data_IF_481874900731
#
_entry.id   IF_481874900731
#
_cell.length_a   1.000
_cell.length_b   1.000
_cell.length_c   1.000
_cell.angle_alpha   90.00
_cell.angle_beta   90.00
_cell.angle_gamma   90.00
#
_symmetry.space_group_name_H-M   'P 1'
#
loop_
_entity.id
_entity.type
_entity.pdbx_description
1 polymer ?
#
# COMPACT_ATOMS: atom_id res chain seq x y z
N UNK A 1 18.49 -16.62 44.54
CA UNK A 1 17.17 -17.78 44.27
C UNK A 1 16.80 -16.76 42.80
N UNK A 2 16.72 -15.39 43.36
CA UNK A 2 16.11 -14.51 42.17
C UNK A 2 17.02 -15.07 40.79
N UNK A 3 18.24 -14.81 40.46
CA UNK A 3 18.43 -15.26 39.14
C UNK A 3 18.27 -16.30 38.69
N UNK A 4 18.11 -17.30 39.35
CA UNK A 4 17.54 -18.49 38.52
C UNK A 4 16.40 -18.20 38.23
N UNK A 5 15.47 -17.77 38.50
CA UNK A 5 14.16 -17.60 37.77
C UNK A 5 14.32 -16.86 36.94
N UNK A 6 15.12 -15.77 36.90
CA UNK A 6 14.85 -14.71 35.62
C UNK A 6 15.74 -15.85 34.29
N UNK A 7 16.81 -16.28 34.94
CA UNK A 7 17.38 -17.19 33.44
C UNK A 7 16.20 -18.09 33.31
N UNK A 8 15.75 -18.69 33.93
CA UNK A 8 14.43 -20.04 33.57
C UNK A 8 13.18 -19.18 32.79
N UNK A 9 12.76 -17.51 32.95
CA UNK A 9 11.45 -16.75 32.07
C UNK A 9 12.33 -16.32 31.23
N UNK A 10 13.44 -16.13 31.05
CA UNK A 10 13.83 -16.07 29.62
C UNK A 10 14.61 -16.74 28.84
N UNK A 11 14.67 -18.93 29.09
CA UNK A 11 15.11 -19.51 28.67
C UNK A 11 13.31 -19.55 27.47
N UNK A 12 12.58 -19.60 28.63
CA UNK A 12 10.96 -20.31 28.22
C UNK A 12 10.51 -19.12 27.01
N UNK A 13 10.78 -17.70 27.64
CA UNK A 13 10.42 -16.65 25.99
C UNK A 13 11.00 -17.31 25.49
N UNK A 14 12.10 -17.56 25.12
CA UNK A 14 13.24 -17.48 23.86
C UNK A 14 12.77 -18.87 23.21
N UNK A 15 12.64 -20.06 23.90
CA UNK A 15 12.08 -20.99 23.30
C UNK A 15 11.16 -20.80 22.29
N UNK A 16 10.05 -20.10 23.10
CA UNK A 16 8.35 -19.30 22.60
C UNK A 16 8.29 -18.97 21.14
N UNK A 17 9.40 -18.37 21.36
CA UNK A 17 9.79 -17.19 20.09
C UNK A 17 10.45 -17.88 18.91
N UNK A 18 11.22 -18.72 19.48
CA UNK A 18 11.76 -20.15 18.53
C UNK A 18 10.55 -20.80 17.59
N UNK A 19 10.03 -21.80 18.40
CA UNK A 19 9.11 -22.22 17.66
C UNK A 19 8.16 -21.70 16.67
N UNK A 20 7.74 -20.35 17.36
CA UNK A 20 7.21 -19.12 16.24
C UNK A 20 7.36 -18.94 15.33
N UNK A 21 9.16 -18.90 14.91
CA UNK A 21 9.55 -18.84 14.11
C UNK A 21 9.58 -19.71 12.91
N UNK A 22 9.80 -20.82 13.34
CA UNK A 22 9.87 -22.05 12.52
C UNK A 22 8.58 -22.02 12.04
N UNK A 23 7.05 -21.86 13.19
CA UNK A 23 5.37 -22.10 12.16
C UNK A 23 5.42 -20.72 11.30
N UNK A 24 5.95 -19.59 11.25
CA UNK A 24 6.37 -18.42 10.50
C UNK A 24 7.09 -18.61 9.19
N UNK A 25 7.93 -19.02 9.22
CA UNK A 25 8.49 -19.48 7.77
C UNK A 25 8.12 -20.63 7.34
N UNK A 26 6.64 -21.62 8.03
CA UNK A 26 6.27 -22.68 7.09
C UNK A 26 4.84 -21.74 6.84
N UNK A 27 4.03 -20.84 7.41
CA UNK A 27 3.24 -20.44 7.42
C UNK A 27 3.28 -19.69 5.88
N UNK A 28 4.38 -19.08 6.22
CA UNK A 28 4.45 -17.60 4.71
C UNK A 28 5.36 -18.46 3.76
N UNK A 29 6.14 -19.52 3.85
CA UNK A 29 6.90 -20.32 2.80
C UNK A 29 8.40 -19.53 2.80
N UNK A 30 8.45 -19.51 3.83
CA UNK A 30 9.99 -18.43 4.10
C UNK A 30 11.22 -19.04 3.39
N UNK A 31 11.88 -18.54 2.48
CA UNK A 31 13.52 -19.07 2.16
C UNK A 31 14.17 -17.51 2.11
N UNK A 32 15.42 -18.12 2.75
CA UNK A 32 16.72 -17.18 3.03
C UNK A 32 17.81 -17.30 1.78
N UNK A 33 18.28 -16.87 1.31
CA UNK A 33 19.19 -16.96 0.28
C UNK A 33 20.49 -17.45 1.36
N UNK A 34 21.30 -17.31 2.36
CA UNK A 34 22.12 -17.53 3.37
C UNK A 34 21.92 -17.77 4.83
N UNK A 35 22.08 -18.44 5.63
CA UNK A 35 22.66 -18.30 7.17
C UNK A 35 22.47 -16.75 7.71
N UNK A 36 23.53 -16.02 7.23
CA UNK A 36 22.98 -14.80 7.78
C UNK A 36 22.20 -14.13 7.34
N UNK A 37 21.26 -14.48 6.32
CA UNK A 37 20.10 -13.63 6.42
C UNK A 37 18.80 -14.26 6.98
N UNK A 38 19.08 -15.75 7.52
CA UNK A 38 18.16 -16.35 7.76
C UNK A 38 17.98 -15.91 9.37
N UNK A 39 19.49 -15.62 10.35
CA UNK A 39 19.06 -15.19 11.38
C UNK A 39 19.43 -13.24 11.75
N UNK A 40 19.23 -12.72 10.72
CA UNK A 40 19.33 -11.31 10.48
C UNK A 40 17.58 -11.30 10.80
N UNK A 41 16.86 -12.09 9.81
CA UNK A 41 15.54 -11.91 9.38
C UNK A 41 14.42 -12.51 10.67
N UNK A 42 15.33 -13.34 11.78
CA UNK A 42 15.01 -14.22 12.75
C UNK A 42 15.15 -12.66 13.97
N UNK A 43 15.85 -12.11 13.74
CA UNK A 43 15.50 -10.96 14.89
C UNK A 43 14.74 -10.42 14.43
N UNK A 44 14.63 -9.84 13.32
CA UNK A 44 13.52 -8.31 13.16
C UNK A 44 12.58 -9.40 13.39
N UNK A 45 12.07 -10.97 12.89
CA UNK A 45 11.19 -11.33 13.54
C UNK A 45 10.43 -11.21 15.09
N UNK A 46 11.69 -11.26 15.95
CA UNK A 46 11.65 -11.83 16.98
C UNK A 46 11.32 -10.12 17.66
N UNK A 47 11.93 -9.03 17.24
CA UNK A 47 11.48 -7.74 17.43
C UNK A 47 10.02 -6.92 17.09
N UNK A 48 9.56 -7.73 15.62
CA UNK A 48 8.18 -7.33 16.12
C UNK A 48 7.38 -8.22 16.41
N UNK A 49 7.93 -9.34 16.31
CA UNK A 49 6.72 -10.10 17.27
C UNK A 49 5.90 -9.47 19.06
N UNK A 50 6.92 -9.09 19.05
CA UNK A 50 7.43 -8.51 20.43
C UNK A 50 6.52 -7.14 20.63
N UNK A 51 6.62 -6.30 19.37
CA UNK A 51 6.09 -5.44 19.18
C UNK A 51 4.36 -5.18 18.77
N UNK A 52 4.29 -5.96 18.41
CA UNK A 52 2.90 -6.89 17.94
C UNK A 52 1.79 -7.20 19.30
N UNK A 53 2.78 -7.88 20.14
CA UNK A 53 2.13 -8.46 21.72
C UNK A 53 1.61 -6.85 22.65
N UNK A 54 3.23 -6.35 22.23
CA UNK A 54 2.77 -4.90 23.24
C UNK A 54 1.49 -4.23 22.56
N UNK A 55 1.50 -3.85 21.34
CA UNK A 55 0.27 -3.38 21.14
C UNK A 55 -0.87 -4.00 21.45
N UNK A 56 -1.32 -5.06 20.73
CA UNK A 56 -2.66 -5.69 21.54
C UNK A 56 -2.92 -5.45 23.16
N UNK A 57 -1.35 -5.81 24.21
CA UNK A 57 -1.87 -5.43 25.21
C UNK A 57 -2.29 -3.88 26.00
N UNK A 58 -1.40 -3.19 25.13
CA UNK A 58 -1.69 -1.90 25.38
C UNK A 58 -3.05 -0.81 24.81
N UNK A 59 -3.48 -1.60 23.65
CA UNK A 59 -4.85 -1.54 22.85
C UNK A 59 -6.26 -1.68 22.95
N UNK A 60 -6.28 -2.40 24.24
CA UNK A 60 -7.67 -3.71 23.86
C UNK A 60 -9.05 -2.82 23.68
N UNK A 61 -9.10 -1.98 23.01
CA UNK A 61 -10.26 -1.22 22.48
C UNK A 61 -9.65 -0.41 21.38
N UNK A 62 -8.67 -1.10 20.31
CA UNK A 62 -8.57 -0.45 18.67
C UNK A 62 -9.38 -1.14 17.81
N UNK A 63 -9.96 -0.12 16.96
CA UNK A 63 -10.77 -0.56 16.09
C UNK A 63 -10.36 -1.52 14.64
N UNK A 64 -8.88 -2.20 14.89
CA UNK A 64 -8.10 -3.02 13.96
C UNK A 64 -7.39 -3.65 15.06
N UNK A 65 -7.01 -5.00 14.63
CA UNK A 65 -6.59 -5.50 15.23
C UNK A 65 -4.82 -6.25 14.22
N UNK A 66 -3.86 -5.94 14.54
CA UNK A 66 -2.20 -6.20 14.23
C UNK A 66 -2.24 -8.23 14.48
N UNK A 67 -1.03 -8.47 14.07
CA UNK A 67 -1.02 -9.88 13.65
C UNK A 67 0.40 -10.38 12.88
N UNK A 68 0.39 -11.18 13.57
CA UNK A 68 1.90 -11.81 12.26
C UNK A 68 1.59 -12.24 10.99
N UNK A 69 2.36 -11.79 9.93
CA UNK A 69 2.07 -11.11 8.50
C UNK A 69 3.63 -11.83 7.77
N UNK A 70 3.11 -11.95 6.55
CA UNK A 70 4.67 -12.04 5.63
C UNK A 70 5.36 -11.32 6.02
N UNK A 71 4.89 -9.58 6.25
CA UNK A 71 6.12 -8.64 6.50
C UNK A 71 6.67 -8.76 7.78
N UNK A 72 6.22 -9.66 8.65
CA UNK A 72 6.88 -9.45 10.29
C UNK A 72 8.45 -9.91 10.50
N UNK A 73 9.10 -10.38 9.82
CA UNK A 73 10.39 -10.68 8.94
C UNK A 73 11.64 -9.36 8.42
N UNK A 74 10.63 -7.79 8.19
CA UNK A 74 11.19 -7.36 7.67
C UNK A 74 10.75 -5.72 8.33
N UNK A 75 11.71 -4.99 8.03
CA UNK A 75 11.77 -3.71 8.51
C UNK A 75 11.10 -2.69 7.65
N UNK A 76 9.54 -2.23 8.34
CA UNK A 76 8.81 -1.03 7.56
C UNK A 76 9.57 -0.08 7.05
N UNK A 77 10.15 0.07 7.37
CA UNK A 77 10.87 1.69 6.60
C UNK A 77 11.95 1.28 4.97
N UNK A 78 12.20 -0.24 4.89
CA UNK A 78 12.46 -1.02 4.11
C UNK A 78 11.16 -1.18 2.79
N UNK A 79 10.04 -1.77 3.55
CA UNK A 79 8.94 -2.15 2.58
C UNK A 79 8.22 -0.53 2.31
N UNK A 80 8.00 0.30 2.67
CA UNK A 80 7.85 1.43 2.54
C UNK A 80 8.42 2.62 1.88
N UNK A 81 9.97 2.52 2.55
CA UNK A 81 10.92 3.37 1.69
C UNK A 81 10.81 5.26 2.30
N UNK A 82 11.59 5.74 1.86
CA UNK A 82 11.37 7.08 2.19
C UNK A 82 10.23 8.01 2.54
N UNK A 83 10.47 9.45 2.83
CA UNK A 83 8.94 10.30 2.93
C UNK A 83 8.94 10.56 1.21
N UNK A 84 7.26 10.54 0.73
CA UNK A 84 7.57 10.91 -0.44
C UNK A 84 6.76 12.22 -0.13
N UNK A 85 7.60 13.31 -0.64
CA UNK A 85 7.72 14.78 -0.87
C UNK A 85 6.30 15.27 -1.91
N UNK A 86 5.25 15.89 -2.02
CA UNK A 86 4.60 16.08 -2.99
C UNK A 86 4.55 17.80 -2.87
N UNK A 87 5.17 18.44 -4.18
CA UNK A 87 4.95 19.57 -4.46
C UNK A 87 3.43 20.32 -4.85
N UNK A 88 2.89 20.89 -4.26
CA UNK A 88 1.34 21.53 -4.30
C UNK A 88 1.60 22.15 -5.32
N UNK A 89 0.72 21.85 -6.51
CA UNK A 89 0.67 22.27 -7.77
C UNK A 89 -0.33 23.01 -7.51
N UNK A 90 -0.25 24.52 -8.11
CA UNK A 90 -1.70 25.55 -8.13
C UNK A 90 -2.61 25.36 -9.21
N UNK A 91 -3.88 24.06 -8.82
CA UNK A 91 -4.55 24.16 -9.39
C UNK A 91 -5.97 23.96 -8.30
N UNK A 92 -6.88 24.92 -8.60
CA UNK A 92 -8.35 25.32 -8.06
C UNK A 92 -9.32 24.76 -8.52
N UNK A 93 -9.68 23.63 -8.40
CA UNK A 93 -11.20 23.17 -8.59
C UNK A 93 -12.14 23.13 -7.45
N UNK A 94 -12.91 24.25 -7.31
CA UNK A 94 -13.82 24.18 -6.19
C UNK A 94 -14.72 23.27 -6.36
N UNK A 95 -15.17 21.46 -6.60
CA UNK A 95 -16.34 20.81 -6.44
C UNK A 95 -17.26 21.18 -5.59
N UNK A 96 -18.11 21.23 -6.84
CA UNK A 96 -19.33 22.21 -6.69
C UNK A 96 -20.60 20.99 -6.20
N UNK A 97 -20.14 19.40 -5.99
CA UNK A 97 -20.49 18.48 -6.11
C UNK A 97 -21.26 18.59 -4.26
N UNK A 98 -22.27 18.40 -3.98
CA UNK A 98 -23.09 18.18 -3.11
C UNK A 98 -22.93 16.56 -2.10
N UNK A 99 -22.14 16.44 -1.70
CA UNK A 99 -22.08 15.21 -0.90
C UNK A 99 -23.17 14.75 -0.21
N UNK A 100 -24.20 15.07 -0.41
CA UNK A 100 -25.46 15.05 0.06
C UNK A 100 -26.00 13.69 -0.29
N UNK A 101 -25.88 13.30 -1.81
CA UNK A 101 -26.19 11.93 -2.37
C UNK A 101 -25.72 11.53 -2.80
N UNK A 102 -24.30 11.06 -2.16
CA UNK A 102 -23.42 9.90 -2.34
C UNK A 102 -24.03 8.59 -1.61
N UNK A 103 -24.02 7.50 -2.08
CA UNK A 103 -24.55 6.08 -1.62
C UNK A 103 -23.54 5.76 -0.43
N UNK A 104 -23.39 5.14 0.47
CA UNK A 104 -23.33 5.27 1.94
C UNK A 104 -22.19 4.32 2.03
N UNK A 105 -21.57 3.54 0.88
CA UNK A 105 -20.51 2.64 0.49
C UNK A 105 -20.34 2.70 -1.09
N UNK A 106 -19.05 2.48 -1.27
CA UNK A 106 -19.14 2.16 -2.74
C UNK A 106 -17.69 0.99 -2.81
N UNK A 107 -17.60 0.24 -3.57
CA UNK A 107 -16.48 -0.59 -3.75
C UNK A 107 -16.61 -1.15 -4.89
N UNK A 108 -15.09 -0.53 -5.72
CA UNK A 108 -14.87 -1.12 -7.18
C UNK A 108 -14.28 -2.41 -7.51
N UNK A 109 -14.00 -2.85 -6.45
CA UNK A 109 -13.77 -4.37 -6.68
C UNK A 109 -15.09 -5.09 -7.37
N UNK A 110 -16.08 -4.92 -6.16
CA UNK A 110 -17.49 -5.31 -6.91
C UNK A 110 -18.21 -4.85 -8.11
N UNK A 111 -17.41 -4.10 -8.88
CA UNK A 111 -17.70 -3.63 -10.02
C UNK A 111 -17.13 -3.79 -11.48
N UNK A 112 -15.65 -4.75 -10.92
CA UNK A 112 -14.65 -5.49 -11.83
C UNK A 112 -13.83 -4.51 -11.98
N UNK A 113 -13.56 -3.06 -11.53
CA UNK A 113 -13.14 -2.35 -11.98
C UNK A 113 -11.35 -2.44 -11.44
N UNK A 114 -10.67 -3.30 -10.89
CA UNK A 114 -9.46 -3.65 -9.61
C UNK A 114 -9.06 -5.04 -9.95
N UNK A 115 -7.51 -4.27 -10.26
CA UNK A 115 -6.73 -5.96 -10.70
C UNK A 115 -6.30 -6.82 -9.33
N UNK A 116 -5.66 -7.86 -9.78
CA UNK A 116 -5.30 -7.90 -8.31
C UNK A 116 -4.13 -7.36 -7.48
N UNK A 117 -4.46 -7.49 -6.05
CA UNK A 117 -3.12 -7.27 -5.27
C UNK A 117 -1.72 -7.53 -5.27
N UNK A 118 -0.54 -6.91 -5.93
CA UNK A 118 0.66 -7.13 -6.06
C UNK A 118 1.60 -6.85 -4.83
N UNK A 119 2.34 -7.90 -4.81
CA UNK A 119 3.30 -7.72 -3.77
C UNK A 119 4.42 -7.34 -4.50
N UNK A 120 5.07 -5.73 -4.04
CA UNK A 120 6.39 -4.63 -4.26
C UNK A 120 7.53 -5.53 -3.68
N UNK A 121 7.94 -6.68 -2.74
CA UNK A 121 8.46 -7.00 -2.02
C UNK A 121 9.67 -5.77 -0.85
N UNK A 122 11.12 -5.15 -1.20
CA UNK A 122 11.63 -4.57 -0.23
C UNK A 122 11.94 -3.02 -1.17
N UNK A 123 11.24 -3.18 -2.47
CA UNK A 123 11.26 -2.51 -3.81
C UNK A 123 10.33 -0.82 -4.05
N UNK A 124 10.68 -0.40 -2.25
CA UNK A 124 9.89 1.20 -2.32
C UNK A 124 9.53 1.52 -3.48
N UNK A 125 10.81 1.70 -4.36
CA UNK A 125 10.57 3.17 -5.08
C UNK A 125 9.54 2.49 -6.44
N UNK A 126 9.03 1.68 -6.40
CA UNK A 126 8.25 1.02 -7.08
C UNK A 126 6.93 1.46 -7.09
N UNK A 127 6.49 1.56 -5.60
CA UNK A 127 5.28 1.99 -5.45
C UNK A 127 4.12 3.00 -6.28
N UNK A 128 5.37 4.04 -6.83
CA UNK A 128 4.65 5.30 -7.45
C UNK A 128 4.16 4.33 -8.75
N UNK A 129 4.93 4.38 -9.80
CA UNK A 129 4.89 3.90 -11.21
C UNK A 129 3.96 2.40 -10.88
N UNK A 130 3.65 1.61 -9.56
CA UNK A 130 2.51 0.78 -9.12
C UNK A 130 1.16 1.35 -9.00
N UNK A 131 0.97 2.39 -8.62
CA UNK A 131 -0.46 3.01 -8.41
C UNK A 131 -0.46 3.92 -9.34
N UNK A 132 0.43 4.71 -10.26
CA UNK A 132 -0.24 5.27 -11.09
C UNK A 132 -0.81 4.55 -12.17
N UNK A 133 -0.38 2.94 -12.14
CA UNK A 133 -0.57 2.25 -13.19
C UNK A 133 -2.38 1.53 -13.39
N UNK A 134 -2.34 1.41 -11.23
CA UNK A 134 -3.64 0.75 -11.19
C UNK A 134 -4.66 2.20 -11.18
N UNK A 135 -4.24 3.17 -10.69
CA UNK A 135 -5.56 4.35 -10.90
C UNK A 135 -5.85 4.25 -12.16
N UNK A 136 -4.87 4.24 -13.48
CA UNK A 136 -5.15 4.45 -14.73
C UNK A 136 -5.78 3.16 -15.13
N UNK A 137 -5.59 1.61 -14.92
CA UNK A 137 -6.28 0.34 -14.98
C UNK A 137 -7.59 0.45 -14.63
N UNK A 138 -7.32 0.71 -13.39
CA UNK A 138 -9.20 1.10 -12.59
C UNK A 138 -10.29 2.69 -13.71
N UNK A 139 -9.58 3.16 -14.02
CA UNK A 139 -9.95 4.54 -14.77
C UNK A 139 -10.47 4.11 -16.17
N UNK A 140 -9.82 2.96 -16.59
CA UNK A 140 -10.06 2.61 -17.54
C UNK A 140 -11.49 1.34 -17.87
N UNK A 141 -10.96 0.38 -16.81
CA UNK A 141 -12.23 -0.87 -16.47
C UNK A 141 -13.80 0.20 -15.78
N UNK A 142 -13.76 1.50 -15.38
CA UNK A 142 -14.69 1.98 -14.95
C UNK A 142 -15.34 2.20 -16.06
N UNK A 143 -14.78 3.29 -17.18
CA UNK A 143 -15.51 4.05 -18.35
C UNK A 143 -15.87 2.73 -19.45
N UNK A 144 -14.95 1.78 -19.86
CA UNK A 144 -15.78 0.88 -20.85
C UNK A 144 -15.74 -0.91 -20.37
N UNK A 145 -15.79 -1.05 -18.46
CA UNK A 145 -16.15 -2.66 -18.03
C UNK A 145 -15.32 -3.50 -18.86
N UNK A 146 -13.82 -2.94 -19.03
CA UNK A 146 -12.82 -4.17 -19.79
C UNK A 146 -11.80 -4.20 -18.47
N UNK A 147 -11.78 -4.67 -18.11
CA UNK A 147 -10.62 -5.09 -17.08
C UNK A 147 -8.78 -5.52 -17.52
N UNK A 148 -8.06 -4.67 -17.85
CA UNK A 148 -6.67 -5.10 -18.44
C UNK A 148 -5.59 -4.61 -17.85
N UNK A 149 -4.85 -5.53 -17.65
CA UNK A 149 -3.97 -5.51 -16.49
C UNK A 149 -2.52 -4.50 -17.09
N UNK A 150 -1.80 -3.31 -16.61
CA UNK A 150 -0.94 -2.39 -17.34
C UNK A 150 0.41 -2.68 -16.97
N UNK A 151 1.34 -2.41 -17.71
CA UNK A 151 2.50 -2.35 -17.46
C UNK A 151 3.66 -1.70 -16.85
N UNK A 152 3.52 -2.30 -15.09
CA UNK A 152 3.92 -1.25 -14.22
C UNK A 152 5.90 -1.31 -15.22
N UNK A 153 6.44 -2.16 -15.38
CA UNK A 153 7.61 -2.01 -15.68
C UNK A 153 8.20 -1.02 -16.40
N UNK A 154 6.79 -0.81 -17.91
CA UNK A 154 7.17 0.53 -18.50
C UNK A 154 7.12 1.83 -17.84
N UNK A 155 6.34 1.92 -16.78
CA UNK A 155 5.91 3.37 -16.05
C UNK A 155 7.30 3.79 -15.45
N UNK A 156 7.33 2.63 -14.49
CA UNK A 156 8.88 2.13 -13.68
C UNK A 156 9.97 2.93 -14.86
N UNK A 157 10.19 2.32 -16.02
CA UNK A 157 11.66 2.34 -16.66
C UNK A 157 11.65 4.04 -17.21
N UNK A 158 10.25 4.47 -17.55
CA UNK A 158 9.91 5.77 -18.26
C UNK A 158 9.49 7.01 -17.18
N UNK A 159 9.15 6.72 -16.32
CA UNK A 159 8.32 7.65 -15.46
C UNK A 159 8.87 7.61 -13.74
N UNK A 160 9.30 6.33 -13.53
CA UNK A 160 10.37 6.59 -12.27
C UNK A 160 10.69 8.09 -11.90
N UNK A 161 11.60 8.63 -13.01
CA UNK A 161 12.33 9.66 -12.50
C UNK A 161 11.34 11.02 -12.83
N UNK A 162 10.52 11.07 -13.38
CA UNK A 162 9.57 12.00 -13.24
C UNK A 162 8.27 12.36 -11.89
N UNK A 163 8.46 11.80 -10.79
CA UNK A 163 8.17 12.22 -9.33
C UNK A 163 7.91 13.93 -9.45
N UNK A 164 7.26 14.73 -8.63
CA UNK A 164 5.96 13.89 -8.27
C UNK A 164 4.93 13.80 -9.50
N UNK A 165 5.00 14.34 -10.80
CA UNK A 165 4.10 13.92 -12.13
C UNK A 165 4.47 12.60 -13.05
N UNK A 166 3.99 11.81 -12.36
CA UNK A 166 3.54 10.19 -13.09
C UNK A 166 2.93 10.14 -13.71
N UNK A 167 1.35 10.62 -13.70
CA UNK A 167 0.66 10.90 -14.77
C UNK A 167 0.93 11.75 -15.94
N UNK A 168 1.38 12.82 -15.66
CA UNK A 168 2.17 13.50 -16.87
C UNK A 168 2.85 12.82 -17.81
N UNK A 169 4.05 12.00 -17.34
CA UNK A 169 4.69 11.14 -18.22
C UNK A 169 3.96 9.90 -18.73
N UNK A 170 3.13 9.94 -18.32
CA UNK A 170 1.97 8.47 -18.60
C UNK A 170 1.35 9.01 -19.82
N UNK A 171 0.91 11.01 -20.23
CA UNK A 171 0.46 11.46 -20.21
C UNK A 171 1.15 11.71 -21.97
N UNK A 172 2.47 11.86 -21.62
CA UNK A 172 3.46 11.92 -22.41
C UNK A 172 3.94 10.94 -23.72
N UNK A 173 3.93 9.81 -22.75
CA UNK A 173 3.84 8.27 -23.39
C UNK A 173 2.61 7.98 -24.05
N UNK A 174 1.41 8.86 -24.16
CA UNK A 174 0.82 8.70 -25.17
C UNK A 174 -0.51 7.38 -23.99
N UNK A 175 -0.12 6.72 -22.71
CA UNK A 175 -0.86 6.19 -21.89
C UNK A 175 -0.29 5.18 -21.59
N UNK A 176 -0.97 3.97 -21.41
CA UNK A 176 -0.27 2.42 -20.29
C UNK A 176 -0.25 1.63 -21.77
N UNK A 177 0.62 0.69 -21.35
CA UNK A 177 0.56 -0.43 -22.07
C UNK A 177 0.17 -1.70 -21.85
N UNK A 178 -0.61 -2.79 -22.02
CA UNK A 178 -0.65 -3.93 -20.99
C UNK A 178 0.53 -4.28 -20.76
N UNK A 179 0.43 -5.51 -19.83
CA UNK A 179 1.61 -5.65 -19.24
C UNK A 179 2.06 -6.70 -20.39
N UNK A 180 2.04 -7.72 -21.08
CA UNK A 180 2.82 -8.39 -21.88
C UNK A 180 3.56 -8.25 -23.07
N UNK A 181 3.14 -6.72 -23.17
CA UNK A 181 3.68 -5.61 -24.16
C UNK A 181 5.08 -5.04 -23.54
N UNK A 182 5.17 -4.65 -22.33
CA UNK A 182 5.87 -4.79 -21.75
C UNK A 182 6.59 -5.32 -19.92
N UNK A 183 6.62 -6.53 -19.94
CA UNK A 183 6.67 -7.84 -19.14
C UNK A 183 7.29 -7.26 -18.13
N UNK A 184 8.72 -6.67 -18.44
CA UNK A 184 9.87 -7.04 -17.13
C UNK A 184 10.74 -5.71 -17.02
N UNK A 185 11.17 -5.18 -15.88
CA UNK A 185 11.68 -4.19 -15.90
C UNK A 185 13.05 -4.17 -16.74
N UNK A 186 13.54 -3.14 -17.31
CA UNK A 186 14.59 -3.53 -18.21
C UNK A 186 15.87 -2.10 -18.08
N UNK A 187 15.91 -1.62 -16.56
CA UNK A 187 16.15 -0.05 -16.77
C UNK A 187 16.68 0.50 -17.40
N UNK A 188 15.37 0.60 -18.46
CA UNK A 188 15.84 1.73 -19.95
C UNK A 188 14.58 1.71 -20.54
N UNK A 189 14.21 2.68 -20.59
CA UNK A 189 13.01 3.52 -21.16
C UNK A 189 12.86 3.52 -22.64
N UNK A 190 12.11 2.82 -22.99
CA UNK A 190 11.41 2.11 -24.54
C UNK A 190 9.95 2.70 -24.64
N UNK A 191 9.93 4.26 -24.72
CA UNK A 191 8.83 5.44 -24.80
C UNK A 191 7.97 4.41 -26.40
N UNK A 192 8.27 3.77 -27.28
CA UNK A 192 7.51 3.23 -28.17
C UNK A 192 7.31 1.81 -28.25
N UNK A 193 7.34 1.14 -26.67
CA UNK A 193 7.71 -0.59 -27.09
C UNK A 193 6.27 -0.96 -27.90
N UNK A 194 5.14 -0.40 -27.22
CA UNK A 194 3.67 -1.02 -27.25
C UNK A 194 3.42 0.31 -28.50
N UNK A 195 1.83 0.13 -28.76
CA UNK A 195 0.17 0.92 -28.81
C UNK A 195 -0.24 1.10 -27.37
N UNK A 196 -0.17 1.95 -26.86
CA UNK A 196 -1.23 2.15 -25.22
C UNK A 196 -2.97 2.07 -25.69
N UNK A 197 -3.22 0.67 -24.48
CA UNK A 197 -4.90 0.48 -24.65
C UNK A 197 -5.92 0.92 -24.08
N UNK A 198 -4.67 2.69 -23.14
CA UNK A 198 -5.54 3.37 -22.14
C UNK A 198 -5.02 4.52 -22.47
N UNK A 199 -5.94 5.93 -22.25
CA UNK A 199 -5.23 7.09 -22.37
C UNK A 199 -6.39 7.46 -21.20
N UNK A 200 -6.02 9.06 -20.73
CA UNK A 200 -6.42 9.52 -20.00
C UNK A 200 -6.36 11.51 -20.31
N UNK A 201 -7.29 12.10 -19.94
CA UNK A 201 -7.29 13.74 -20.72
C UNK A 201 -6.81 14.92 -19.15
N UNK A 202 -7.33 14.27 -17.88
CA UNK A 202 -7.30 15.27 -16.95
C UNK A 202 -6.91 14.66 -15.78
N UNK A 203 -5.71 15.49 -14.96
CA UNK A 203 -4.84 15.44 -13.91
C UNK A 203 -5.67 16.15 -12.77
N UNK A 204 -6.26 15.18 -12.02
CA UNK A 204 -6.78 16.19 -10.96
C UNK A 204 -6.07 15.97 -9.60
N UNK A 205 -5.29 16.76 -8.42
CA UNK A 205 -4.82 16.69 -7.68
C UNK A 205 -4.99 17.48 -6.44
N UNK A 206 -5.16 17.46 -5.22
CA UNK A 206 -6.03 17.54 -4.38
C UNK A 206 -4.81 18.33 -3.44
N UNK A 207 -4.79 19.70 -2.99
CA UNK A 207 -4.40 20.32 -2.82
C UNK A 207 -4.12 20.82 -0.86
N UNK A 208 -5.49 20.48 -0.53
CA UNK A 208 -5.55 20.04 1.32
C UNK A 208 -6.20 18.69 1.55
N UNK A 209 -6.04 17.62 2.61
CA UNK A 209 -6.72 17.19 3.00
C UNK A 209 -8.17 17.02 2.89
N UNK A 210 -8.63 16.83 2.05
CA UNK A 210 -10.24 17.42 1.49
C UNK A 210 -10.87 15.85 1.51
N UNK A 211 -11.56 15.23 2.48
CA UNK A 211 -11.88 13.55 2.17
C UNK A 211 -13.44 14.02 1.77
N UNK A 212 -14.26 15.38 1.61
CA UNK A 212 -15.37 15.76 1.04
C UNK A 212 -14.97 15.60 -0.49
N UNK A 213 -14.20 16.45 -1.08
CA UNK A 213 -13.54 16.03 -2.42
C UNK A 213 -13.17 14.86 -3.05
N UNK A 214 -12.72 13.96 -1.92
CA UNK A 214 -12.15 12.64 -1.96
C UNK A 214 -13.53 12.38 -2.34
N UNK A 215 -14.58 12.08 -1.53
CA UNK A 215 -15.72 11.07 -1.64
C UNK A 215 -16.66 11.23 -3.50
N UNK A 216 -16.70 12.94 -3.42
CA UNK A 216 -16.74 13.00 -4.83
C UNK A 216 -16.42 12.60 -5.66
N UNK A 217 -14.46 12.54 -5.69
CA UNK A 217 -13.95 12.07 -7.00
C UNK A 217 -13.85 10.56 -7.40
N UNK A 218 -13.94 9.69 -6.04
CA UNK A 218 -14.21 8.54 -6.09
C UNK A 218 -15.34 7.77 -6.68
N UNK A 219 -16.47 8.53 -6.92
CA UNK A 219 -17.76 8.04 -7.43
C UNK A 219 -17.33 8.02 -9.34
N UNK A 220 -16.03 8.50 -9.38
CA UNK A 220 -15.87 8.26 -11.14
C UNK A 220 -14.55 7.72 -11.45
N UNK A 221 -13.56 7.25 -10.50
CA UNK A 221 -12.32 7.25 -10.24
C UNK A 221 -11.95 6.61 -9.11
N UNK A 222 -10.80 5.67 -9.44
CA UNK A 222 -9.83 5.68 -8.21
C UNK A 222 -9.10 6.68 -7.73
N UNK A 223 -8.37 6.60 -6.92
CA UNK A 223 -7.59 7.70 -5.79
C UNK A 223 -6.13 7.30 -5.75
N UNK A 224 -5.30 7.78 -6.26
CA UNK A 224 -3.83 7.97 -5.69
C UNK A 224 -3.77 8.55 -4.18
N UNK A 225 -3.30 8.22 -3.35
CA UNK A 225 -3.16 8.52 -1.55
C UNK A 225 -1.50 7.99 -1.15
N UNK A 226 -1.31 9.16 -0.77
CA UNK A 226 -0.17 8.71 0.40
C UNK A 226 -0.36 8.78 1.75
N UNK A 227 0.27 7.66 2.28
CA UNK A 227 -0.21 7.93 3.97
C UNK A 227 1.58 7.65 4.53
N UNK A 228 1.17 7.81 6.05
CA UNK A 228 2.06 7.38 6.94
C UNK A 228 2.49 6.04 7.80
N UNK A 229 3.07 5.12 6.98
CA UNK A 229 3.49 3.33 6.86
C UNK A 229 3.88 3.58 8.28
N UNK A 230 4.59 4.63 8.86
CA UNK A 230 5.09 4.10 10.40
C UNK A 230 4.12 4.76 11.46
N UNK A 231 2.75 4.90 10.95
CA UNK A 231 1.93 4.90 12.32
C UNK A 231 1.88 3.31 12.88
N UNK A 232 1.54 3.21 14.63
CA UNK A 232 2.00 1.88 14.61
C UNK A 232 0.84 1.20 14.40
N UNK A 233 1.58 -0.24 14.41
CA UNK A 233 0.53 -1.92 13.71
C UNK A 233 0.17 -1.55 12.73
N UNK A 234 0.54 -0.50 11.56
CA UNK A 234 0.35 -0.10 10.28
C UNK A 234 0.69 -1.49 9.59
N UNK A 235 2.22 -1.57 9.55
CA UNK A 235 2.92 -2.67 9.11
C UNK A 235 1.96 -4.39 9.58
N UNK A 236 2.03 -4.23 10.92
CA UNK A 236 1.11 -5.59 11.00
C UNK A 236 -0.18 -6.09 11.21
N UNK A 237 -1.06 -4.82 10.35
CA UNK A 237 -2.63 -4.57 10.32
C UNK A 237 -3.03 -5.72 9.74
N UNK A 238 -4.08 -6.52 10.40
CA UNK A 238 -4.92 -7.92 9.41
C UNK A 238 -6.19 -7.33 9.40
N UNK A 239 -7.22 -6.88 10.31
CA UNK A 239 -8.47 -6.49 9.41
C UNK A 239 -8.94 -5.32 10.73
N UNK A 240 -10.46 -4.66 10.56
CA UNK A 240 -11.05 -3.54 11.16
C UNK A 240 -10.47 -2.49 10.66
N UNK A 241 -11.04 -1.39 10.95
CA UNK A 241 -11.12 0.16 10.55
C UNK A 241 -9.22 0.85 11.22
N UNK A 242 -8.32 0.64 10.25
CA UNK A 242 -7.11 1.40 11.10
C UNK A 242 -7.57 2.47 11.71
N UNK A 243 -7.25 3.37 12.51
CA UNK A 243 -7.41 4.22 12.92
C UNK A 243 -6.03 4.28 14.14
N UNK A 244 -5.07 5.05 14.18
CA UNK A 244 -3.97 5.20 14.69
C UNK A 244 -3.69 6.21 15.13
N UNK A 245 -3.88 6.84 16.55
CA UNK A 245 -4.22 8.61 17.20
C UNK A 245 -2.64 9.11 16.79
N UNK A 246 -1.66 8.28 16.97
CA UNK A 246 -0.01 8.36 16.75
C UNK A 246 0.51 8.58 15.34
N UNK A 247 -0.81 8.34 14.43
CA UNK A 247 -0.08 8.05 13.30
C UNK A 247 0.77 9.46 12.78
N UNK A 248 2.16 9.21 12.37
CA UNK A 248 2.90 10.59 12.52
C UNK A 248 1.76 11.97 11.52
N UNK A 249 1.68 12.81 11.94
CA UNK A 249 1.51 14.10 10.77
C UNK A 249 1.88 14.90 9.93
N UNK A 250 3.49 14.05 9.38
CA UNK A 250 4.44 14.65 8.41
C UNK A 250 3.85 14.10 7.36
N UNK A 251 4.86 14.55 6.66
CA UNK A 251 4.38 13.52 4.79
C UNK A 251 4.66 12.00 5.06
N UNK A 252 4.11 11.37 4.50
CA UNK A 252 3.83 10.23 4.52
C UNK A 252 5.11 9.67 3.37
N UNK A 253 5.12 8.65 3.63
CA UNK A 253 5.79 7.65 3.05
C UNK A 253 5.37 6.49 1.78
N UNK A 254 3.97 5.99 2.31
CA UNK A 254 3.69 4.62 1.43
C UNK A 254 2.46 5.19 0.25
N UNK A 255 2.92 4.50 -0.75
CA UNK A 255 1.46 4.98 -1.75
C UNK A 255 0.55 3.96 -2.28
N UNK A 256 -0.82 3.98 -1.64
CA UNK A 256 -2.03 3.64 -1.90
C UNK A 256 -2.93 3.63 -3.03
N UNK A 257 -3.87 2.90 -3.37
CA UNK A 257 -5.00 2.74 -4.57
C UNK A 257 -6.25 3.43 -3.20
N UNK A 258 -6.98 4.23 -3.28
CA UNK A 258 -8.52 4.36 -2.56
C UNK A 258 -9.53 3.60 -3.87
N UNK A 259 -9.91 2.60 -2.98
CA UNK A 259 -10.82 1.79 -4.53
C UNK A 259 -12.21 2.24 -3.98
N UNK A 260 -12.83 2.78 -2.62
CA UNK A 260 -13.60 2.64 -2.31
C UNK A 260 -14.00 2.79 -0.84
N UNK A 261 -14.88 3.21 -0.05
CA UNK A 261 -15.56 4.03 0.99
C UNK A 261 -16.47 3.08 1.44
N UNK A 262 -16.89 3.76 2.63
CA UNK A 262 -17.89 2.58 3.76
C UNK A 262 -18.38 3.10 5.20
N UNK A 263 -18.93 2.36 5.85
CA UNK A 263 -19.32 2.45 6.89
C UNK A 263 -19.61 1.21 8.11
N UNK A 264 -18.56 0.87 8.83
CA UNK A 264 -18.79 -0.31 9.42
C UNK A 264 -18.76 -0.24 11.21
N UNK A 265 -19.69 -0.47 11.67
CA UNK A 265 -20.21 -0.27 12.50
C UNK A 265 -20.19 1.54 13.50
N UNK A 266 -21.02 2.29 12.59
CA UNK A 266 -21.22 3.98 12.24
C UNK A 266 -19.56 4.06 12.13
N UNK A 267 -18.60 3.92 12.47
CA UNK A 267 -17.10 4.30 11.99
C UNK A 267 -17.13 4.44 10.47
N UNK A 268 -17.21 5.45 9.54
CA UNK A 268 -16.50 5.47 8.21
C UNK A 268 -14.53 4.86 7.75
N UNK A 269 -14.69 4.74 6.90
CA UNK A 269 -13.65 3.99 6.43
C UNK A 269 -13.23 3.81 5.34
N UNK A 270 -12.12 4.75 4.43
CA UNK A 270 -11.63 4.54 3.00
C UNK A 270 -10.86 2.78 3.22
N UNK A 271 -11.49 2.23 1.61
CA UNK A 271 -10.89 1.25 1.58
C UNK A 271 -9.47 1.28 0.13
N UNK A 272 -8.59 0.76 0.71
CA UNK A 272 -7.56 1.36 0.34
C UNK A 272 -6.65 -0.23 0.03
N UNK A 273 -6.35 -0.16 -1.50
CA UNK A 273 -5.59 -1.39 -2.20
C UNK A 273 -4.07 -0.91 -1.74
N UNK A 274 -3.48 -1.69 -1.28
CA UNK A 274 -2.25 -1.99 -0.82
C UNK A 274 -1.27 -2.72 -1.61
N UNK A 275 -0.10 -2.26 -1.67
CA UNK A 275 1.04 -3.31 -2.66
C UNK A 275 2.13 -4.11 -2.25
N UNK A 276 1.44 -4.77 -0.76
CA UNK A 276 2.38 -5.96 -0.38
C UNK A 276 1.56 -6.96 -0.28
N UNK A 277 1.07 -7.63 -0.78
CA UNK A 277 0.44 -8.75 -1.32
C UNK A 277 -1.06 -9.30 -0.29
N UNK A 278 -1.10 -10.00 -0.21
CA UNK A 278 -3.07 -10.37 -0.59
C UNK A 278 -2.65 -11.42 1.03
N UNK A 279 -1.86 -11.20 2.18
CA UNK A 279 -1.90 -12.41 2.78
C UNK A 279 -2.29 -12.06 4.57
#
# INVERSE_FOLDING_TARGET
MKYVLLFFLFGVALSNLSSEWDKFKRDYSKHYASTAEENERKQIFFENVNRIRSYRQTHPGATFTVGINPLTDRRIELVSGPKIHFESLPILLKSSIEVKNLPESLDWREKGAITPVIDQGEIAVIQGPLVATEVVESLHAIYTNNLTEGSISRIYDCCLQAEPDIFECIQKLGGICRKPDYPEIVDKCEPNACNPFTTFDEIKKLKEKDENTMLTWIQDSTLWVVMNAFGQGFGDYKEGIYDEPTCPKTDGNHAMQVVGYGIEGGKPYWLCKNSWGEH
#
